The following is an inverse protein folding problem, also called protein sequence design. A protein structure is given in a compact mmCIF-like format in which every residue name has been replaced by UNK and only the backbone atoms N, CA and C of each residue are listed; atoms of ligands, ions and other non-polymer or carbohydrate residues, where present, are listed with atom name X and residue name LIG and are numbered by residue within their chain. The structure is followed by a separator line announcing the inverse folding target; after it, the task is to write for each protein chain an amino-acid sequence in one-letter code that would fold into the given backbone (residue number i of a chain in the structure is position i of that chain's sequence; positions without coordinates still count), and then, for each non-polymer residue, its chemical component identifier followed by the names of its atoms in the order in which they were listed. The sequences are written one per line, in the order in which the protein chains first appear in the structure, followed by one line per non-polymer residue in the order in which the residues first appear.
data_IF_503705871884
#
_entry.id   IF_503705871884
#
_cell.length_a   1.000
_cell.length_b   1.000
_cell.length_c   1.000
_cell.angle_alpha   90.00
_cell.angle_beta   90.00
_cell.angle_gamma   90.00
#
_symmetry.space_group_name_H-M   'P 1'
#
loop_
_entity.id
_entity.type
_entity.pdbx_description
1 polymer ?
#
# COMPACT_ATOMS: atom_id res chain seq x y z
N UNK A 1 -2.45 0.69 27.43
CA UNK A 1 -3.50 0.73 26.46
C UNK A 1 -3.59 0.82 25.26
N UNK A 2 -2.39 1.23 24.72
CA UNK A 2 -2.24 1.08 22.82
C UNK A 2 -1.64 -0.34 22.26
N UNK A 3 -0.68 -0.93 23.42
CA UNK A 3 -0.47 -2.38 23.52
C UNK A 3 -1.54 -3.31 23.46
N UNK A 4 -2.36 -3.07 24.12
CA UNK A 4 -3.41 -4.28 24.55
C UNK A 4 -4.70 -3.88 23.32
N UNK A 5 -4.55 -3.22 22.26
CA UNK A 5 -5.75 -2.68 21.03
C UNK A 5 -6.65 -1.80 21.86
N UNK A 6 -6.43 -1.37 22.77
CA UNK A 6 -7.68 -0.42 23.78
C UNK A 6 -7.16 1.32 22.73
N UNK A 7 -7.33 1.24 21.76
CA UNK A 7 -6.99 2.56 20.97
C UNK A 7 -7.51 3.52 21.36
N UNK A 8 -9.34 3.51 21.53
CA UNK A 8 -9.82 4.83 21.97
C UNK A 8 -9.32 5.75 23.21
N UNK A 9 -8.92 4.17 24.32
CA UNK A 9 -8.08 4.91 25.54
C UNK A 9 -7.04 5.19 25.22
N UNK A 10 -6.16 4.98 24.50
CA UNK A 10 -4.65 5.03 23.94
C UNK A 10 -5.07 6.79 23.49
N UNK A 11 -6.10 7.11 22.30
CA UNK A 11 -6.30 8.33 21.91
C UNK A 11 -6.27 9.38 23.08
N UNK A 12 -7.38 9.18 24.13
CA UNK A 12 -7.79 9.66 24.82
C UNK A 12 -6.17 10.42 25.94
N UNK A 13 -5.64 9.07 26.12
CA UNK A 13 -4.47 9.31 27.25
C UNK A 13 -3.89 10.21 26.39
N UNK A 14 -3.33 10.07 25.30
CA UNK A 14 -2.30 10.86 24.86
C UNK A 14 -3.20 12.26 24.22
N UNK A 15 -4.33 12.26 24.28
CA UNK A 15 -4.71 13.79 23.92
C UNK A 15 -4.84 14.59 25.33
N UNK A 16 -4.68 13.91 26.50
CA UNK A 16 -4.44 14.35 27.28
C UNK A 16 -3.04 15.14 27.67
N UNK A 17 -2.32 13.86 27.62
CA UNK A 17 -0.25 14.43 27.61
C UNK A 17 -0.74 15.68 26.80
N UNK A 18 -0.94 15.81 25.41
CA UNK A 18 -0.80 17.03 24.80
C UNK A 18 -1.78 18.45 25.15
N UNK A 19 -3.05 18.49 25.76
CA UNK A 19 -3.95 19.56 25.98
C UNK A 19 -3.53 20.15 27.34
N UNK A 20 -2.97 19.15 28.60
CA UNK A 20 -3.15 19.36 30.34
C UNK A 20 -1.33 20.02 30.22
N UNK A 21 -0.87 21.18 29.41
CA UNK A 21 0.35 21.18 29.34
C UNK A 21 0.98 22.00 28.28
N UNK A 22 0.31 23.42 27.72
CA UNK A 22 0.45 24.06 26.57
C UNK A 22 1.82 24.11 25.80
N UNK A 23 2.79 24.55 26.88
CA UNK A 23 4.54 24.19 26.27
C UNK A 23 4.95 22.78 26.11
N UNK A 24 4.08 21.99 26.37
CA UNK A 24 4.73 20.05 26.43
C UNK A 24 4.54 19.81 25.44
N UNK A 25 5.79 19.79 24.93
CA UNK A 25 6.12 19.09 23.42
C UNK A 25 7.03 17.35 23.55
N UNK A 26 5.58 16.98 23.96
CA UNK A 26 6.24 15.07 23.60
C UNK A 26 5.54 14.51 22.20
N UNK A 27 6.80 14.40 21.31
CA UNK A 27 6.69 13.97 20.15
C UNK A 27 6.20 12.28 20.53
N UNK A 28 6.50 12.15 21.10
CA UNK A 28 6.15 10.56 21.37
C UNK A 28 4.92 10.43 21.43
N UNK A 29 4.64 11.18 22.55
CA UNK A 29 3.01 11.48 22.48
C UNK A 29 1.91 11.90 21.52
N UNK A 30 2.73 12.68 20.64
CA UNK A 30 2.06 13.20 19.88
C UNK A 30 1.51 12.62 18.30
N UNK A 31 2.72 11.57 18.23
CA UNK A 31 3.22 10.06 17.16
C UNK A 31 2.06 9.23 17.71
N UNK A 32 1.86 9.12 19.17
CA UNK A 32 1.14 7.64 19.38
C UNK A 32 -0.57 8.08 19.58
N UNK A 33 -0.59 9.47 19.31
CA UNK A 33 -2.38 9.79 19.38
C UNK A 33 -2.36 9.72 17.71
N UNK A 34 -1.40 9.86 16.72
CA UNK A 34 -1.82 9.33 15.48
C UNK A 34 -1.99 8.26 15.10
N UNK A 35 -1.01 7.15 15.70
CA UNK A 35 -1.55 6.01 15.51
C UNK A 35 -2.65 5.23 16.47
N UNK A 36 -3.13 5.59 17.59
CA UNK A 36 -4.23 5.33 17.87
C UNK A 36 -5.31 5.92 16.88
N UNK A 37 -5.76 7.07 16.87
CA UNK A 37 -6.34 7.16 15.31
C UNK A 37 -6.65 6.48 14.24
N UNK A 38 -5.09 5.80 13.75
CA UNK A 38 -5.19 5.60 12.59
C UNK A 38 -5.56 4.05 12.74
N UNK A 39 -5.12 3.41 13.96
CA UNK A 39 -5.88 2.04 14.55
C UNK A 39 -7.23 1.92 14.56
N UNK A 40 -7.64 2.48 14.37
CA UNK A 40 -9.81 3.08 14.70
C UNK A 40 -10.09 3.12 13.44
N UNK A 41 -9.21 3.57 12.37
CA UNK A 41 -9.80 3.67 10.64
C UNK A 41 -9.96 5.07 10.90
N UNK A 42 -9.79 6.04 11.94
CA UNK A 42 -9.75 7.68 11.80
C UNK A 42 -8.82 7.97 10.94
N UNK A 43 -8.98 7.95 9.86
CA UNK A 43 -7.53 8.54 8.81
C UNK A 43 -7.73 9.69 8.53
N UNK A 44 -8.58 10.70 8.79
CA UNK A 44 -8.59 12.09 8.60
C UNK A 44 -7.52 12.16 9.37
N UNK A 45 -8.15 12.09 10.11
CA UNK A 45 -7.72 12.78 12.21
C UNK A 45 -6.35 12.43 12.58
N UNK A 46 -5.84 11.23 11.91
CA UNK A 46 -4.61 10.40 11.60
C UNK A 46 -3.43 10.88 11.25
N UNK A 47 -4.07 11.81 9.36
CA UNK A 47 -4.04 12.22 8.69
C UNK A 47 -3.33 13.51 9.56
N UNK A 48 -4.37 14.44 10.01
CA UNK A 48 -3.83 15.82 10.45
C UNK A 48 -2.97 15.91 11.77
N UNK A 49 -2.57 14.58 12.76
CA UNK A 49 -1.98 14.65 13.58
C UNK A 49 -0.46 14.20 13.41
N UNK A 50 -0.62 13.26 12.25
CA UNK A 50 0.65 13.51 11.69
C UNK A 50 1.21 13.95 10.81
N UNK A 51 0.66 14.91 10.13
CA UNK A 51 1.12 16.31 9.41
C UNK A 51 1.78 17.23 10.45
N UNK A 52 0.87 17.47 11.75
CA UNK A 52 0.92 18.10 13.11
C UNK A 52 2.39 17.94 13.34
N UNK A 53 2.73 16.65 13.67
CA UNK A 53 3.65 15.94 14.16
C UNK A 53 5.04 16.50 13.35
N UNK A 54 4.85 16.33 12.12
CA UNK A 54 6.15 16.70 11.34
C UNK A 54 6.43 18.08 11.11
N UNK A 55 5.53 19.10 10.99
CA UNK A 55 5.59 20.57 10.94
C UNK A 55 6.27 21.07 12.52
N UNK A 56 6.02 20.24 13.32
CA UNK A 56 6.52 20.39 15.13
C UNK A 56 7.34 20.11 15.55
N UNK A 57 8.37 19.21 14.72
CA UNK A 57 9.21 18.22 15.26
C UNK A 57 10.03 17.81 14.11
N UNK A 58 10.71 19.17 13.04
CA UNK A 58 11.12 18.87 11.61
C UNK A 58 12.33 17.45 11.88
N UNK A 59 13.27 17.35 12.91
CA UNK A 59 14.15 16.80 12.90
C UNK A 59 14.56 15.19 14.49
N UNK A 60 12.62 15.30 14.32
CA UNK A 60 12.75 14.38 15.76
C UNK A 60 13.26 13.19 15.09
N UNK A 61 13.77 12.54 16.66
CA UNK A 61 14.08 10.60 16.41
C UNK A 61 12.60 9.87 15.78
N UNK A 62 11.24 10.86 16.15
CA UNK A 62 10.27 9.61 15.37
C UNK A 62 9.98 10.16 14.11
N UNK A 63 10.84 11.04 12.94
CA UNK A 63 10.41 11.40 11.97
C UNK A 63 10.23 10.21 11.04
N UNK A 64 11.09 9.49 10.85
CA UNK A 64 10.93 8.07 10.54
C UNK A 64 9.51 7.82 10.07
N UNK A 65 9.57 7.43 11.41
CA UNK A 65 8.26 6.79 11.98
C UNK A 65 6.56 7.49 11.67
N UNK A 66 6.83 8.45 11.87
CA UNK A 66 5.74 9.39 11.49
C UNK A 66 5.14 9.51 10.14
N UNK A 67 6.85 9.68 9.17
CA UNK A 67 6.68 9.65 7.53
C UNK A 67 6.08 8.14 7.24
N UNK A 68 6.44 7.17 7.76
CA UNK A 68 5.94 5.65 7.77
C UNK A 68 4.94 5.20 7.98
N UNK A 69 4.14 6.18 8.72
CA UNK A 69 2.56 6.10 9.43
C UNK A 69 1.61 6.47 8.42
N UNK A 70 2.16 8.23 7.78
CA UNK A 70 1.58 8.96 6.78
C UNK A 70 1.57 8.34 5.28
N UNK A 71 2.22 7.62 5.09
CA UNK A 71 2.61 6.78 3.78
C UNK A 71 1.35 5.73 4.22
N UNK A 72 1.34 5.06 5.44
CA UNK A 72 0.23 3.83 5.96
C UNK A 72 -1.14 4.58 5.70
N UNK A 73 -1.38 5.96 5.93
CA UNK A 73 -2.59 6.47 5.90
C UNK A 73 -2.97 6.28 4.64
N UNK A 74 -2.01 7.22 3.87
CA UNK A 74 -1.73 7.63 2.74
C UNK A 74 -2.79 6.08 1.47
N UNK A 75 -2.46 5.49 1.64
CA UNK A 75 -2.07 3.77 1.56
C UNK A 75 -3.67 3.33 1.56
N UNK A 76 -4.03 3.60 2.89
CA UNK A 76 -5.47 3.03 3.51
C UNK A 76 -6.44 3.80 3.00
N UNK A 77 -6.49 4.96 2.39
CA UNK A 77 -7.01 6.04 1.55
C UNK A 77 -7.04 5.64 0.02
N UNK A 78 -6.47 4.93 -0.40
CA UNK A 78 -6.28 4.74 -1.62
C UNK A 78 -5.25 5.42 -2.63
N UNK A 79 -4.70 6.34 -1.68
CA UNK A 79 -3.69 7.49 -2.58
C UNK A 79 -2.66 6.49 -2.61
N UNK A 80 -2.33 5.60 -3.63
CA UNK A 80 -1.56 4.89 -3.72
C UNK A 80 0.05 5.59 -4.20
N UNK A 81 -0.19 6.14 -4.84
CA UNK A 81 1.19 7.14 -5.47
C UNK A 81 1.66 8.22 -4.28
N UNK A 82 0.93 8.77 -3.54
CA UNK A 82 1.30 9.89 -2.40
C UNK A 82 2.10 9.05 -1.76
N UNK A 83 1.54 7.62 -1.22
CA UNK A 83 1.96 6.34 -0.08
C UNK A 83 3.28 5.92 -0.85
N UNK A 84 3.54 5.59 -2.17
CA UNK A 84 4.59 5.27 -2.74
C UNK A 84 5.97 6.72 -2.65
N UNK A 85 5.21 8.31 -3.35
CA UNK A 85 6.38 9.11 -2.83
C UNK A 85 7.05 9.49 -1.70
N UNK A 86 5.92 8.83 -0.52
CA UNK A 86 6.37 9.35 1.28
C UNK A 86 7.22 7.76 1.44
N UNK A 87 7.11 6.77 0.89
CA UNK A 87 7.98 5.94 1.75
C UNK A 87 9.28 5.53 0.76
N UNK A 88 9.36 5.83 -0.83
CA UNK A 88 10.65 6.57 -1.28
C UNK A 88 11.70 7.24 -1.20
N UNK A 89 11.08 8.52 -0.33
CA UNK A 89 11.69 9.38 0.63
C UNK A 89 12.25 8.86 1.50
N UNK A 90 11.76 8.22 2.12
CA UNK A 90 12.26 7.61 3.26
C UNK A 90 13.26 6.31 3.34
N UNK A 91 13.18 5.58 2.24
CA UNK A 91 13.61 3.89 2.08
C UNK A 91 15.01 3.85 2.51
N UNK A 92 15.63 4.97 1.96
CA UNK A 92 17.15 5.17 2.08
C UNK A 92 17.78 5.87 3.17
N UNK A 93 17.00 5.95 4.50
CA UNK A 93 17.28 6.69 5.27
C UNK A 93 17.05 5.12 6.34
N UNK A 94 16.72 4.60 6.20
CA UNK A 94 16.32 3.60 6.92
C UNK A 94 17.83 2.77 7.26
N UNK A 95 18.58 2.87 8.83
CA UNK A 95 19.58 2.15 9.28
C UNK A 95 19.31 0.58 9.59
N UNK A 96 18.22 0.37 9.77
CA UNK A 96 17.43 -1.03 10.46
C UNK A 96 16.85 -1.84 8.93
N UNK A 97 17.72 -2.80 8.73
CA UNK A 97 17.37 -3.87 7.38
C UNK A 97 16.10 -4.09 7.32
N UNK A 98 15.44 -4.42 8.61
CA UNK A 98 14.28 -4.99 8.66
C UNK A 98 13.16 -4.09 8.25
N UNK A 99 13.22 -2.72 8.69
CA UNK A 99 12.23 -1.78 8.63
C UNK A 99 12.67 -1.39 7.01
N UNK A 100 13.82 -1.07 6.44
CA UNK A 100 14.00 -1.31 5.04
C UNK A 100 13.09 -2.15 4.36
N UNK A 101 13.14 -3.49 4.28
CA UNK A 101 12.54 -4.56 3.91
C UNK A 101 11.31 -4.81 4.21
N UNK A 102 10.64 -3.93 5.43
CA UNK A 102 9.21 -3.37 5.22
C UNK A 102 8.84 -2.34 4.25
N UNK A 103 9.60 -1.23 3.92
CA UNK A 103 9.22 -0.32 3.23
C UNK A 103 9.26 -1.07 1.73
N UNK A 104 10.64 -1.52 1.53
CA UNK A 104 10.42 -2.34 0.00
C UNK A 104 8.92 -3.11 -0.29
N UNK A 105 8.27 -3.91 0.77
CA UNK A 105 7.32 -4.62 0.86
C UNK A 105 6.06 -3.96 0.47
N UNK A 106 6.02 -2.32 1.48
CA UNK A 106 5.01 -1.25 1.34
C UNK A 106 4.99 -0.73 -0.17
N UNK A 107 6.47 -0.31 -0.66
CA UNK A 107 6.50 0.64 -1.66
C UNK A 107 6.26 -0.64 -3.13
N UNK A 108 6.43 -1.69 -2.79
CA UNK A 108 6.02 -2.90 -3.76
C UNK A 108 4.32 -2.95 -4.21
N UNK A 109 3.79 -2.91 -2.79
CA UNK A 109 2.18 -3.02 -2.59
C UNK A 109 1.73 -1.49 -3.38
N UNK A 110 2.61 -0.49 -3.38
CA UNK A 110 1.59 0.56 -3.69
C UNK A 110 1.76 0.78 -5.31
N UNK A 111 2.68 0.17 -6.12
CA UNK A 111 3.65 -0.20 -7.60
C UNK A 111 2.09 -1.34 -7.73
N UNK A 112 1.94 -2.60 -6.98
CA UNK A 112 0.69 -3.10 -6.85
C UNK A 112 -0.48 -2.41 -7.39
N UNK A 113 -1.17 -1.62 -6.13
CA UNK A 113 -2.20 -1.04 -6.32
C UNK A 113 -2.38 -0.12 -7.50
N UNK A 114 -1.23 0.13 -8.50
CA UNK A 114 -1.46 0.97 -9.36
C UNK A 114 -0.87 2.86 -8.72
N UNK A 115 -0.15 3.09 -9.77
CA UNK A 115 0.27 4.33 -9.92
C UNK A 115 0.48 5.58 -11.29
N UNK A 116 -0.26 6.67 -10.87
CA UNK A 116 0.07 7.81 -11.34
C UNK A 116 1.33 8.00 -12.41
N UNK A 117 0.50 7.51 -13.87
CA UNK A 117 2.16 7.60 -14.70
C UNK A 117 3.09 9.09 -14.79
N UNK A 118 2.15 9.83 -15.09
CA UNK A 118 2.82 11.25 -14.65
C UNK A 118 3.14 11.84 -13.48
N UNK A 119 3.25 11.13 -12.49
CA UNK A 119 3.64 11.32 -11.26
C UNK A 119 4.98 10.61 -10.67
N UNK A 120 4.77 9.72 -11.36
CA UNK A 120 6.32 8.55 -11.30
C UNK A 120 7.24 8.93 -12.56
N UNK A 121 6.95 9.83 -13.74
CA UNK A 121 7.61 10.33 -14.73
C UNK A 121 8.69 11.84 -14.24
N UNK A 122 8.00 12.38 -13.33
CA UNK A 122 8.16 13.91 -12.45
C UNK A 122 9.03 13.52 -11.63
N UNK A 123 8.69 12.38 -10.98
CA UNK A 123 10.05 11.91 -10.11
C UNK A 123 10.98 11.32 -10.48
N UNK A 124 11.04 10.54 -11.93
CA UNK A 124 12.35 9.96 -11.87
C UNK A 124 13.02 11.14 -12.85
N UNK A 125 12.33 12.44 -13.28
CA UNK A 125 13.02 13.05 -14.20
C UNK A 125 13.71 13.96 -13.34
N UNK A 126 13.58 14.26 -11.72
CA UNK A 126 14.78 14.89 -10.95
C UNK A 126 15.80 13.79 -9.84
N UNK A 127 14.85 12.74 -10.07
CA UNK A 127 15.82 11.62 -8.74
C UNK A 127 17.52 11.31 -9.43
N UNK A 128 18.17 11.60 -8.70
CA UNK A 128 19.80 11.06 -9.17
C UNK A 128 20.25 10.21 -8.21
N UNK A 129 19.90 9.39 -7.20
CA UNK A 129 20.22 8.49 -6.77
C UNK A 129 19.83 7.32 -7.46
N UNK A 130 21.05 6.30 -7.73
CA UNK A 130 20.72 5.06 -8.51
C UNK A 130 19.82 3.60 -7.85
N UNK A 131 19.61 3.44 -6.56
CA UNK A 131 18.47 2.96 -6.53
C UNK A 131 17.24 3.02 -6.30
N UNK A 132 17.11 4.43 -6.03
CA UNK A 132 15.68 5.11 -6.50
C UNK A 132 15.37 5.12 -7.54
N UNK A 133 16.20 5.50 -8.84
CA UNK A 133 16.23 5.58 -9.88
C UNK A 133 15.50 3.99 -10.33
N UNK A 134 16.25 2.78 -9.98
CA UNK A 134 15.89 1.50 -10.01
C UNK A 134 14.55 1.44 -9.63
N UNK A 135 13.87 1.45 -8.29
CA UNK A 135 12.75 1.36 -8.25
C UNK A 135 11.83 2.01 -8.96
N UNK A 136 12.23 3.24 -9.42
CA UNK A 136 11.49 4.03 -10.11
C UNK A 136 11.04 3.84 -11.95
N UNK A 137 11.82 3.02 -12.59
CA UNK A 137 12.05 2.36 -13.96
C UNK A 137 11.31 0.60 -13.64
N UNK A 138 11.70 0.07 -12.08
CA UNK A 138 10.78 -0.87 -12.17
C UNK A 138 9.31 -0.91 -12.12
N UNK A 139 8.34 0.73 -11.63
CA UNK A 139 7.28 1.09 -10.84
C UNK A 139 6.67 1.73 -12.55
N UNK A 140 7.50 2.17 -13.75
CA UNK A 140 7.17 2.03 -15.04
C UNK A 140 7.01 1.03 -15.68
N UNK A 141 7.56 0.24 -15.74
CA UNK A 141 7.87 -0.89 -15.91
C UNK A 141 6.17 -1.87 -15.73
N UNK A 142 5.94 -1.42 -14.40
CA UNK A 142 4.31 -2.08 -13.84
C UNK A 142 3.72 -1.29 -13.91
N UNK A 143 3.44 0.16 -14.40
CA UNK A 143 2.50 0.98 -15.00
C UNK A 143 2.35 0.59 -16.34
N UNK A 144 3.18 0.93 -17.34
CA UNK A 144 3.21 0.27 -18.84
C UNK A 144 2.94 -1.35 -18.78
N UNK A 145 2.40 -2.08 -18.40
CA UNK A 145 2.49 -3.76 -18.21
C UNK A 145 0.95 -3.50 -17.85
N UNK A 146 0.24 -2.47 -17.21
CA UNK A 146 -1.03 -2.64 -16.00
C UNK A 146 -1.67 -1.74 -17.54
N UNK A 147 -0.74 -0.46 -18.64
CA UNK A 147 -2.04 0.40 -20.22
C UNK A 147 -1.45 -0.80 -21.09
N UNK A 148 -0.93 -2.00 -21.11
CA UNK A 148 -0.50 -3.16 -22.13
C UNK A 148 0.47 -2.24 -23.16
N UNK A 149 1.49 -1.35 -22.57
CA UNK A 149 2.18 -0.59 -23.45
C UNK A 149 3.76 -1.28 -23.16
N UNK A 150 3.29 -2.11 -24.77
CA UNK A 150 4.93 -3.13 -25.03
C UNK A 150 5.92 -2.34 -25.27
N UNK A 151 5.93 -1.38 -25.82
CA UNK A 151 6.71 -0.32 -26.04
C UNK A 151 7.78 0.34 -24.52
N UNK A 152 6.99 1.14 -24.04
CA UNK A 152 7.09 1.53 -22.51
C UNK A 152 7.51 0.36 -21.54
N UNK A 153 6.98 -0.63 -21.51
CA UNK A 153 7.10 -1.23 -20.76
C UNK A 153 9.29 -2.31 -21.01
N UNK A 154 9.17 -2.13 -22.34
CA UNK A 154 10.69 -2.51 -22.84
C UNK A 154 11.74 -1.44 -22.31
N UNK A 155 11.60 -0.19 -22.35
CA UNK A 155 12.19 0.99 -22.20
C UNK A 155 12.56 1.25 -20.74
N UNK A 156 11.05 0.86 -19.89
CA UNK A 156 11.41 0.70 -18.60
C UNK A 156 11.93 -0.37 -17.97
N UNK A 157 12.18 -1.60 -18.79
CA UNK A 157 13.02 -2.42 -17.98
C UNK A 157 14.69 -2.28 -18.32
N UNK A 158 15.02 -2.03 -19.94
CA UNK A 158 16.10 -1.29 -20.48
C UNK A 158 16.54 -0.37 -19.25
N UNK A 159 15.90 0.57 -18.60
CA UNK A 159 16.26 1.84 -17.89
C UNK A 159 16.51 1.30 -16.16
N UNK A 160 16.14 -0.16 -15.95
CA UNK A 160 16.58 -0.62 -14.50
C UNK A 160 18.01 -0.98 -14.40
N UNK A 161 18.83 0.03 -13.87
CA UNK A 161 20.05 -0.94 -13.39
C UNK A 161 19.62 -1.80 -12.08
N UNK A 162 19.68 -3.30 -12.52
CA UNK A 162 19.60 -4.06 -11.82
C UNK A 162 20.63 -5.08 -10.85
N UNK A 163 21.86 -3.91 -10.39
CA UNK A 163 22.76 -4.04 -9.75
C UNK A 163 22.03 -2.75 -7.91
N UNK A 164 21.55 -1.77 -8.36
CA UNK A 164 20.93 -1.47 -7.83
C UNK A 164 19.62 -1.37 -7.03
N UNK A 165 18.81 -2.54 -8.02
CA UNK A 165 17.18 -3.41 -7.78
C UNK A 165 17.07 -3.92 -6.75
N UNK A 166 16.27 -3.27 -5.62
CA UNK A 166 16.22 -4.06 -3.98
C UNK A 166 16.01 -5.65 -4.60
N UNK A 167 16.78 -6.34 -3.89
CA UNK A 167 16.22 -7.84 -4.20
C UNK A 167 15.11 -8.50 -3.62
N UNK A 168 14.55 -8.25 -3.12
CA UNK A 168 13.19 -8.18 -2.62
C UNK A 168 12.35 -8.25 -4.04
N UNK A 169 13.06 -7.35 -5.64
CA UNK A 169 11.78 -7.28 -6.50
C UNK A 169 12.37 -7.89 -7.35
N UNK A 170 13.50 -8.80 -7.28
CA UNK A 170 13.96 -9.64 -8.64
C UNK A 170 12.97 -10.80 -9.06
N UNK A 171 12.13 -11.57 -8.28
CA UNK A 171 10.86 -12.03 -8.65
C UNK A 171 10.08 -11.41 -9.65
N UNK A 172 9.53 -10.36 -9.28
CA UNK A 172 8.59 -9.51 -9.97
C UNK A 172 9.49 -8.77 -10.88
N UNK A 173 10.61 -8.39 -11.01
CA UNK A 173 11.41 -7.92 -12.28
C UNK A 173 11.34 -9.41 -13.32
N UNK A 174 11.71 -10.43 -12.99
CA UNK A 174 11.98 -11.28 -13.86
C UNK A 174 10.71 -12.23 -14.51
N UNK A 175 9.26 -11.68 -13.56
CA UNK A 175 8.12 -11.93 -13.65
C UNK A 175 7.65 -11.07 -15.27
N UNK A 176 8.00 -9.72 -15.30
CA UNK A 176 7.86 -8.69 -16.18
C UNK A 176 8.67 -9.11 -17.56
N UNK A 177 10.41 -9.50 -17.36
CA UNK A 177 10.81 -9.84 -18.30
C UNK A 177 10.00 -10.86 -19.10
N UNK A 178 9.96 -12.25 -18.63
CA UNK A 178 8.99 -13.28 -19.13
C UNK A 178 7.81 -12.68 -19.98
N UNK A 179 6.98 -11.39 -19.52
CA UNK A 179 6.11 -10.96 -20.33
C UNK A 179 5.89 -10.13 -21.48
N UNK A 180 7.66 -9.93 -21.46
CA UNK A 180 7.87 -9.02 -22.87
C UNK A 180 7.51 -9.85 -23.84
N UNK A 181 8.34 -11.26 -23.78
CA UNK A 181 7.92 -12.37 -25.05
C UNK A 181 6.62 -12.74 -25.81
N UNK A 182 5.58 -11.89 -24.80
CA UNK A 182 3.48 -12.23 -24.77
C UNK A 182 3.29 -11.38 -25.32
N UNK A 183 2.15 -11.67 -26.03
CA UNK A 183 1.22 -10.36 -26.32
C UNK A 183 0.29 -9.93 -25.16
N UNK A 184 0.41 -8.42 -24.93
CA UNK A 184 -0.12 -7.81 -23.98
C UNK A 184 -0.80 -7.21 -24.36
N UNK A 185 -2.25 -6.93 -23.31
CA UNK A 185 -3.19 -6.53 -23.50
C UNK A 185 -3.56 -5.57 -21.92
N UNK A 186 -4.08 -4.42 -21.90
CA UNK A 186 -4.63 -3.52 -20.74
C UNK A 186 -5.20 -4.66 -19.57
N UNK A 187 -5.21 -4.19 -18.74
CA UNK A 187 -5.21 -5.69 -17.36
C UNK A 187 -6.37 -4.78 -16.76
N UNK A 188 -7.69 -5.37 -16.76
CA UNK A 188 -8.57 -5.35 -16.12
C UNK A 188 -8.32 -5.45 -14.32
N UNK A 189 -9.13 -4.48 -13.53
CA UNK A 189 -8.63 -4.81 -12.39
C UNK A 189 -10.15 -5.53 -11.78
N UNK A 190 -9.80 -6.32 -10.86
CA UNK A 190 -11.08 -7.08 -9.99
C UNK A 190 -10.93 -7.27 -8.48
N UNK A 191 -11.88 -6.38 -7.81
CA UNK A 191 -11.55 -6.67 -5.74
C UNK A 191 -12.01 -7.82 -6.34
N UNK A 192 -11.27 -8.36 -4.55
CA UNK A 192 -11.57 -10.01 -4.32
C UNK A 192 -11.61 -9.76 -2.66
N UNK A 193 -12.59 -10.32 -2.15
CA UNK A 193 -12.80 -9.63 -0.92
C UNK A 193 -12.86 -10.70 0.02
N UNK A 194 -11.93 -11.57 0.84
CA UNK A 194 -11.79 -12.86 1.62
C UNK A 194 -11.50 -12.74 3.21
N UNK A 195 -12.21 -13.26 3.95
CA UNK A 195 -11.46 -13.31 5.24
C UNK A 195 -10.48 -14.47 5.00
N UNK A 196 -8.82 -13.13 5.19
CA UNK A 196 -7.29 -14.24 4.42
C UNK A 196 -7.29 -14.27 6.28
N UNK A 197 -7.63 -12.94 7.28
CA UNK A 197 -7.68 -13.53 8.83
C UNK A 197 -8.68 -13.73 9.51
N UNK A 198 -8.29 -13.49 11.20
CA UNK A 198 -10.02 -13.88 11.24
C UNK A 198 -10.33 -14.74 11.61
N UNK A 199 -12.48 -14.42 11.41
CA UNK A 199 -13.17 -15.31 11.25
C UNK A 199 -13.50 -15.59 9.76
N UNK A 200 -13.38 -17.56 9.67
CA UNK A 200 -13.44 -18.18 8.94
C UNK A 200 -12.18 -18.03 7.54
N UNK A 201 -10.86 -17.65 8.13
CA UNK A 201 -9.74 -17.52 7.31
C UNK A 201 -9.54 -18.76 6.45
N UNK A 202 -9.76 -19.51 7.21
CA UNK A 202 -9.28 -20.95 5.95
C UNK A 202 -10.32 -20.96 4.98
N UNK A 203 -11.44 -20.67 4.58
CA UNK A 203 -12.20 -20.44 4.17
C UNK A 203 -11.83 -19.35 3.10
N UNK A 204 -11.71 -18.63 3.34
CA UNK A 204 -10.72 -17.26 2.22
C UNK A 204 -9.31 -17.73 1.66
N UNK A 205 -8.91 -18.23 2.57
CA UNK A 205 -7.16 -18.54 2.06
C UNK A 205 -8.07 -19.73 0.80
N UNK A 206 -8.54 -20.91 1.45
CA UNK A 206 -8.66 -21.89 0.49
C UNK A 206 -9.16 -21.58 -0.93
N UNK A 207 -10.46 -20.14 -1.05
CA UNK A 207 -10.91 -19.54 -2.15
C UNK A 207 -9.14 -18.88 -2.97
N UNK A 208 -8.60 -18.44 -2.31
CA UNK A 208 -7.40 -17.57 -2.62
C UNK A 208 -6.77 -18.14 -3.57
N UNK A 209 -6.50 -19.49 -2.94
CA UNK A 209 -5.75 -20.54 -3.67
C UNK A 209 -6.02 -20.45 -4.57
N UNK A 210 -7.36 -21.68 -5.04
CA UNK A 210 -8.11 -21.82 -6.29
C UNK A 210 -8.24 -20.73 -7.20
N UNK A 211 -8.37 -19.35 -6.95
CA UNK A 211 -8.41 -18.50 -7.57
C UNK A 211 -6.56 -18.44 -8.21
N UNK A 212 -5.56 -18.27 -7.43
CA UNK A 212 -4.31 -18.42 -8.28
C UNK A 212 -3.95 -19.63 -9.29
N UNK A 213 -5.00 -20.46 -8.72
CA UNK A 213 -4.41 -21.75 -9.67
C UNK A 213 -5.52 -22.22 -10.77
N UNK A 214 -6.27 -21.40 -10.97
CA UNK A 214 -7.00 -21.17 -11.95
C UNK A 214 -6.43 -20.46 -13.32
N UNK A 215 -5.30 -19.31 -12.46
CA UNK A 215 -4.89 -17.96 -12.89
C UNK A 215 -3.24 -19.02 -13.52
N UNK A 216 -2.97 -19.86 -12.94
CA UNK A 216 -1.26 -20.26 -13.06
C UNK A 216 -1.87 -21.24 -14.14
N UNK A 217 -2.87 -22.18 -14.03
CA UNK A 217 -3.08 -22.73 -15.41
C UNK A 217 -3.98 -22.07 -16.92
N UNK A 218 -4.81 -21.15 -16.86
CA UNK A 218 -5.20 -20.84 -17.77
C UNK A 218 -4.28 -19.45 -18.55
N UNK A 219 -3.75 -19.36 -19.34
CA UNK A 219 -2.49 -17.77 -20.16
C UNK A 219 -3.87 -17.06 -20.65
N UNK A 220 -4.65 -17.23 -20.79
CA UNK A 220 -6.03 -15.92 -21.56
C UNK A 220 -6.19 -15.47 -20.06
N UNK A 221 -5.90 -15.39 -19.25
CA UNK A 221 -6.14 -14.60 -17.93
C UNK A 221 -4.99 -13.32 -17.71
N UNK A 222 -4.41 -13.22 -18.53
CA UNK A 222 -2.77 -12.26 -18.04
C UNK A 222 -3.72 -10.80 -18.47
N UNK A 223 -4.56 -10.69 -18.59
CA UNK A 223 -5.72 -9.30 -19.22
C UNK A 223 -6.06 -8.79 -17.55
N UNK A 224 -5.94 -10.08 -16.74
CA UNK A 224 -6.47 -9.82 -15.15
C UNK A 224 -5.61 -9.78 -13.95
N UNK A 225 -6.10 -8.97 -13.32
CA UNK A 225 -5.19 -8.29 -12.39
C UNK A 225 -6.27 -8.40 -10.85
N UNK A 226 -5.95 -9.01 -10.35
CA UNK A 226 -6.81 -9.05 -8.59
C UNK A 226 -6.47 -7.85 -7.66
N UNK A 227 -6.91 -7.21 -6.91
CA UNK A 227 -6.82 -6.90 -5.38
C UNK A 227 -7.55 -7.26 -4.24
N UNK A 228 -6.87 -7.82 -3.67
CA UNK A 228 -7.14 -9.07 -2.31
C UNK A 228 -7.51 -7.81 -1.22
N UNK A 229 -8.16 -8.25 -1.39
CA UNK A 229 -8.56 -7.25 0.12
C UNK A 229 -9.11 -8.16 1.57
N UNK A 230 -8.29 -8.27 2.49
CA UNK A 230 -8.86 -8.96 3.81
C UNK A 230 -9.67 -8.53 4.92
N UNK A 231 -10.88 -8.82 4.30
CA UNK A 231 -12.05 -8.54 5.45
C UNK A 231 -11.87 -8.92 7.02
N UNK A 232 -10.93 -10.07 7.35
CA UNK A 232 -11.00 -10.38 8.41
C UNK A 232 -12.17 -11.03 9.01
N UNK A 233 -13.03 -11.44 8.11
CA UNK A 233 -14.61 -11.97 8.40
C UNK A 233 -15.24 -10.88 9.20
N UNK A 234 -15.20 -9.86 9.17
CA UNK A 234 -15.54 -8.23 9.75
C UNK A 234 -16.84 -7.74 8.82
N UNK A 235 -17.90 -7.48 8.92
CA UNK A 235 -18.56 -6.87 8.28
C UNK A 235 -18.45 -5.29 8.44
N UNK A 236 -17.91 -4.64 8.86
CA UNK A 236 -17.59 -3.49 9.23
C UNK A 236 -16.25 -3.24 8.25
N UNK A 237 -15.12 -4.09 8.30
CA UNK A 237 -14.49 -3.79 7.30
C UNK A 237 -14.91 -4.28 5.98
N UNK A 238 -15.30 -5.25 6.09
CA UNK A 238 -16.33 -5.42 4.13
C UNK A 238 -16.37 -4.12 3.62
N UNK A 239 -17.77 -3.47 4.54
CA UNK A 239 -18.31 -2.47 3.97
C UNK A 239 -16.89 -1.43 3.63
N UNK A 240 -16.10 -1.14 4.70
CA UNK A 240 -15.19 -0.28 4.17
C UNK A 240 -14.64 0.07 3.17
N UNK A 241 -14.09 -1.38 2.82
CA UNK A 241 -13.61 -1.66 1.16
C UNK A 241 -14.25 -1.65 0.40
N UNK A 242 -15.70 -2.27 0.39
CA UNK A 242 -16.93 -1.46 -0.62
C UNK A 242 -16.67 -0.35 -0.71
N UNK A 243 -16.90 0.48 -0.12
CA UNK A 243 -16.95 2.32 -0.02
C UNK A 243 -15.63 2.32 -0.82
N UNK A 244 -14.40 2.20 -0.18
CA UNK A 244 -12.79 2.50 -0.83
C UNK A 244 -12.90 1.70 -2.67
N UNK A 245 -13.43 0.74 -2.89
CA UNK A 245 -13.25 -0.12 -4.04
C UNK A 245 -14.81 0.90 -4.69
N UNK A 246 -15.80 1.70 -4.37
CA UNK A 246 -16.71 2.53 -5.49
C UNK A 246 -15.96 3.79 -5.96
N UNK A 247 -14.72 4.40 -5.05
CA UNK A 247 -14.25 5.61 -5.55
C UNK A 247 -13.16 4.56 -6.14
N UNK A 248 -12.78 4.02 -6.79
CA UNK A 248 -11.65 3.55 -7.54
C UNK A 248 -11.77 2.70 -9.14
N UNK A 249 -12.12 3.82 -9.93
CA UNK A 249 -12.64 3.57 -11.16
C UNK A 249 -11.62 2.52 -12.07
N UNK A 250 -10.24 2.15 -11.88
CA UNK A 250 -9.49 1.06 -12.20
C UNK A 250 -10.51 -0.58 -11.74
N UNK A 251 -11.35 -0.46 -11.13
CA UNK A 251 -11.78 -2.32 -10.48
C UNK A 251 -13.05 -1.46 -11.18
N UNK A 252 -13.15 -2.83 -12.28
CA UNK A 252 -14.05 -3.02 -13.21
C UNK A 252 -15.43 -4.25 -12.53
N UNK A 253 -14.74 -4.87 -11.44
CA UNK A 253 -15.94 -5.99 -10.91
C UNK A 253 -15.07 -6.07 -9.60
N UNK A 254 -16.17 -6.67 -8.28
CA UNK A 254 -15.97 -7.30 -7.05
C UNK A 254 -16.27 -9.10 -7.24
N UNK A 255 -15.27 -9.78 -6.42
CA UNK A 255 -15.69 -11.35 -6.25
C UNK A 255 -15.74 -11.35 -4.60
N UNK A 256 -16.62 -11.35 -3.97
CA UNK A 256 -17.18 -11.20 -3.13
C UNK A 256 -18.05 -10.16 -1.99
N UNK A 257 -17.97 -9.94 -0.97
CA UNK A 257 -17.26 -11.06 0.14
C UNK A 257 -17.77 -12.32 -0.03
N UNK A 258 -17.46 -13.32 0.97
CA UNK A 258 -17.35 -14.60 1.07
C UNK A 258 -18.38 -15.23 1.85
N UNK A 259 -18.66 -14.39 3.02
CA UNK A 259 -19.87 -14.69 3.91
C UNK A 259 -20.59 -13.79 3.73
N UNK A 260 -21.95 -14.86 4.23
CA UNK A 260 -23.43 -14.59 4.11
C UNK A 260 -23.78 -13.03 4.72
N UNK A 261 -23.09 -13.23 5.72
CA UNK A 261 -22.95 -11.87 6.91
C UNK A 261 -22.52 -10.57 6.54
N UNK A 262 -21.18 -10.72 5.83
CA UNK A 262 -20.67 -9.96 5.09
C UNK A 262 -21.49 -9.20 3.47
N UNK A 263 -22.15 -10.24 2.96
CA UNK A 263 -22.59 -9.98 2.07
C UNK A 263 -24.03 -9.28 2.42
N UNK A 264 -24.55 -9.62 3.39
CA UNK A 264 -25.75 -8.72 3.52
C UNK A 264 -25.55 -7.65 4.26
N UNK A 265 -24.14 -7.06 4.72
CA UNK A 265 -23.78 -6.17 5.26
C UNK A 265 -23.60 -4.90 4.22
N UNK A 266 -23.05 -5.53 2.97
CA UNK A 266 -22.34 -5.03 2.44
C UNK A 266 -23.69 -4.66 0.64
N UNK A 267 -25.22 -5.03 0.86
CA UNK A 267 -26.26 -5.40 -0.42
C UNK A 267 -27.10 -3.84 -0.05
#
# INVERSE_FOLDING_TARGET
FYREGRYRLAEEYFSSILNDDRDYRDPAAQLMLAKSQYRQGKLNEAEQSGKSFISSYPESRYEFHAKTLLGDIALSKGQNTRAFEIYLSIVLLSEDPTSRSELYQRILACIGFGLKEDSVESILFLETNPAKRAILNFSRAYVARQNGDKYDLRMALEGIDTLNLPTAYNLQYQTLRNILDKNISPQNTIAVLLPLSGLEQDKGQSYLMGLGDFFQNQPACNSSRFLVYDTGGNSVEAIRFVKSILNNHLIIAVLGPLLDEELVAVS
#
